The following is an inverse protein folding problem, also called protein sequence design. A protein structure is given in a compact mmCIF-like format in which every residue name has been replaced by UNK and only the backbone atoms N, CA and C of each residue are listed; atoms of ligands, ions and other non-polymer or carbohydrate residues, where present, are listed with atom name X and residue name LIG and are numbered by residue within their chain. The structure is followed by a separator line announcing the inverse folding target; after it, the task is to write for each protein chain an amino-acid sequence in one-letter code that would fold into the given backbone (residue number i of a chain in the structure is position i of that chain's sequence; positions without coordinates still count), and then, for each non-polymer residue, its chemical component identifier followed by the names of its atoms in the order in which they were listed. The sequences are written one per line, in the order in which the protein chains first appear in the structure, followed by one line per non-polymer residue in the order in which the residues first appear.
data_IF_952741900744
#
_entry.id   IF_952741900744
#
_cell.length_a   1.000
_cell.length_b   1.000
_cell.length_c   1.000
_cell.angle_alpha   90.00
_cell.angle_beta   90.00
_cell.angle_gamma   90.00
#
_symmetry.space_group_name_H-M   'P 1'
#
loop_
_entity.id
_entity.type
_entity.pdbx_description
1 polymer ?
#
# COMPACT_ATOMS: atom_id res chain seq x y z
N UNK A 1 20.45 -6.53 26.72
CA UNK A 1 20.09 -7.19 25.58
C UNK A 1 18.56 -6.01 25.09
N UNK A 2 19.15 -5.70 23.85
CA UNK A 2 17.75 -5.08 22.99
C UNK A 2 16.91 -6.20 22.21
N UNK A 3 16.29 -7.26 23.14
CA UNK A 3 15.43 -7.99 22.21
C UNK A 3 14.21 -7.03 21.28
N UNK A 4 14.68 -6.92 20.00
CA UNK A 4 14.18 -6.13 19.12
C UNK A 4 12.72 -7.18 19.31
N UNK A 5 11.67 -7.03 19.65
CA UNK A 5 10.49 -7.49 19.83
C UNK A 5 9.60 -6.94 18.83
N UNK A 6 9.71 -7.45 17.56
CA UNK A 6 9.30 -6.46 16.21
C UNK A 6 7.89 -6.85 16.54
N UNK A 7 6.96 -5.93 16.75
CA UNK A 7 5.47 -6.95 16.61
C UNK A 7 4.99 -6.20 14.50
N UNK A 8 4.82 -6.96 14.21
CA UNK A 8 4.68 -6.85 12.52
C UNK A 8 3.12 -6.40 12.23
N UNK A 9 2.00 -6.97 13.91
CA UNK A 9 0.71 -6.43 13.66
C UNK A 9 -0.03 -5.47 12.84
N UNK A 10 0.89 -4.69 13.53
CA UNK A 10 -0.04 -3.12 13.63
C UNK A 10 0.66 -2.51 12.07
N UNK A 11 1.37 -2.92 11.58
CA UNK A 11 1.70 -2.55 10.09
C UNK A 11 1.10 -3.61 8.68
N UNK A 12 0.83 -4.98 9.38
CA UNK A 12 0.13 -6.26 8.26
C UNK A 12 -1.56 -5.19 8.45
N UNK A 13 -1.77 -4.27 9.95
CA UNK A 13 -3.38 -3.58 9.63
C UNK A 13 -3.36 -2.57 8.59
N UNK A 14 -2.43 -2.13 8.78
CA UNK A 14 -1.63 -0.55 7.52
C UNK A 14 -2.57 -0.87 6.25
N UNK A 15 -1.57 -2.10 6.14
CA UNK A 15 -1.40 -2.72 4.47
C UNK A 15 -2.75 -2.88 4.27
N UNK A 16 -3.24 -4.09 5.18
CA UNK A 16 -4.20 -4.06 4.71
C UNK A 16 -5.76 -3.55 4.71
N UNK A 17 -5.55 -2.15 4.99
CA UNK A 17 -6.30 -0.91 5.08
C UNK A 17 -6.15 -0.51 3.78
N UNK A 18 -4.73 -0.32 3.55
CA UNK A 18 -4.63 0.53 2.37
C UNK A 18 -4.81 -0.62 0.82
N UNK A 19 -4.73 -2.03 1.10
CA UNK A 19 -5.56 -2.85 0.00
C UNK A 19 -6.96 -2.43 0.13
N UNK A 20 -7.90 -2.55 1.03
CA UNK A 20 -9.03 -2.12 0.93
C UNK A 20 -9.42 -0.85 0.54
N UNK A 21 -8.64 0.00 0.67
CA UNK A 21 -8.79 1.68 0.01
C UNK A 21 -8.67 1.52 -1.27
N UNK A 22 -7.87 1.00 -1.91
CA UNK A 22 -7.27 0.68 -3.25
C UNK A 22 -8.43 0.23 -3.63
N UNK A 23 -8.61 -1.02 -3.55
CA UNK A 23 -10.03 -1.64 -4.04
C UNK A 23 -11.75 -1.13 -3.78
N UNK A 24 -11.34 0.05 -2.93
CA UNK A 24 -12.75 0.77 -3.02
C UNK A 24 -12.90 1.79 -3.55
N UNK A 25 -11.87 2.03 -4.31
CA UNK A 25 -11.57 2.80 -5.73
C UNK A 25 -12.27 2.48 -6.84
N UNK A 26 -14.14 2.34 -7.36
CA UNK A 26 -14.14 1.83 -8.67
C UNK A 26 -14.97 2.32 -9.38
N UNK A 27 -15.33 3.76 -9.04
CA UNK A 27 -15.98 4.45 -9.94
C UNK A 27 -15.01 5.38 -10.78
N UNK A 28 -15.26 5.27 -11.64
CA UNK A 28 -14.97 6.00 -13.27
C UNK A 28 -15.66 7.02 -13.04
N UNK A 29 -15.45 8.77 -13.17
CA UNK A 29 -16.36 9.61 -13.29
C UNK A 29 -16.78 9.47 -14.49
N UNK A 30 -18.32 10.18 -14.53
CA UNK A 30 -19.03 9.96 -15.84
C UNK A 30 -19.74 11.56 -15.46
N UNK A 31 -20.01 11.91 -16.48
CA UNK A 31 -20.80 13.26 -16.27
C UNK A 31 -22.35 13.43 -17.86
N UNK A 32 -23.03 13.10 -17.57
CA UNK A 32 -23.91 13.64 -18.65
C UNK A 32 -23.88 14.85 -19.08
N UNK A 33 -24.00 15.11 -20.63
CA UNK A 33 -23.86 16.32 -20.79
C UNK A 33 -24.89 16.29 -22.19
N UNK A 34 -26.07 15.95 -21.13
CA UNK A 34 -27.36 16.30 -22.67
C UNK A 34 -27.81 17.63 -22.57
N UNK A 35 -27.88 18.11 -23.05
CA UNK A 35 -28.45 19.64 -22.99
C UNK A 35 -27.44 20.55 -23.24
N UNK A 36 -25.95 20.24 -23.32
CA UNK A 36 -24.74 21.32 -23.33
C UNK A 36 -24.72 21.78 -25.03
N UNK A 37 -23.77 22.42 -24.97
CA UNK A 37 -23.52 23.04 -26.47
C UNK A 37 -22.16 22.24 -26.69
N UNK A 38 -21.85 21.96 -27.58
CA UNK A 38 -20.68 20.89 -27.92
C UNK A 38 -19.27 21.86 -27.44
N UNK A 39 -18.88 23.05 -27.26
CA UNK A 39 -17.60 23.44 -27.01
C UNK A 39 -17.59 23.26 -25.12
N UNK A 40 -18.58 22.86 -24.34
CA UNK A 40 -19.13 22.46 -22.91
C UNK A 40 -19.22 21.60 -22.86
N UNK A 41 -19.56 20.97 -24.04
CA UNK A 41 -19.29 18.99 -24.00
C UNK A 41 -17.94 18.43 -23.98
N UNK A 42 -16.65 19.29 -25.20
CA UNK A 42 -15.48 18.62 -25.23
C UNK A 42 -14.64 19.44 -24.04
N UNK A 43 -15.49 20.13 -22.80
CA UNK A 43 -14.11 20.67 -21.68
C UNK A 43 -14.79 19.21 -20.99
N UNK A 44 -16.06 18.93 -20.86
CA UNK A 44 -16.49 18.09 -19.63
C UNK A 44 -15.79 16.76 -20.18
N UNK A 45 -15.65 16.64 -21.22
CA UNK A 45 -14.71 15.18 -21.61
C UNK A 45 -13.62 15.28 -20.87
N UNK A 46 -12.78 16.12 -21.42
CA UNK A 46 -11.44 16.73 -21.43
C UNK A 46 -11.31 16.35 -19.88
N UNK A 47 -11.68 16.76 -19.18
CA UNK A 47 -11.69 16.78 -16.91
C UNK A 47 -11.98 15.48 -17.06
N UNK A 48 -13.20 14.75 -17.67
CA UNK A 48 -13.68 13.07 -17.47
C UNK A 48 -11.91 12.76 -17.60
N UNK A 49 -11.71 12.85 -19.00
CA UNK A 49 -10.21 11.70 -18.92
C UNK A 49 -9.39 12.34 -18.09
N UNK A 50 -9.17 13.84 -17.82
CA UNK A 50 -8.10 13.85 -16.94
C UNK A 50 -8.26 12.79 -15.90
N UNK A 51 -9.32 13.55 -14.77
CA UNK A 51 -10.08 12.84 -13.89
C UNK A 51 -10.00 11.64 -13.62
N UNK A 52 -10.08 10.37 -14.88
CA UNK A 52 -9.84 8.85 -15.00
C UNK A 52 -8.81 8.69 -14.70
N UNK A 53 -7.61 9.08 -15.37
CA UNK A 53 -6.20 9.17 -15.75
C UNK A 53 -5.52 9.29 -13.83
N UNK A 54 -6.39 10.41 -13.43
CA UNK A 54 -5.45 10.88 -12.16
C UNK A 54 -5.72 9.56 -11.19
N UNK A 55 -7.34 8.85 -11.18
CA UNK A 55 -7.26 7.97 -10.81
C UNK A 55 -6.96 6.75 -10.73
N UNK A 56 -6.32 5.94 -12.06
CA UNK A 56 -5.55 5.63 -12.42
C UNK A 56 -3.97 5.12 -11.89
N UNK A 57 -3.23 6.41 -12.06
CA UNK A 57 -2.12 6.93 -11.44
C UNK A 57 -2.30 6.77 -9.89
N UNK A 58 -3.32 7.38 -9.18
CA UNK A 58 -3.16 7.01 -7.99
C UNK A 58 -3.72 5.81 -7.54
N UNK A 59 -4.48 4.63 -8.24
CA UNK A 59 -3.77 3.03 -7.72
C UNK A 59 -2.65 2.52 -8.25
N UNK A 60 -2.18 3.05 -8.62
CA UNK A 60 -0.89 2.44 -8.91
C UNK A 60 0.28 2.92 -8.50
N UNK A 61 -0.13 3.95 -7.53
CA UNK A 61 0.86 4.58 -6.06
C UNK A 61 0.69 4.02 -5.31
N UNK A 62 -0.97 3.24 -4.60
CA UNK A 62 -1.25 2.38 -3.98
C UNK A 62 -0.98 1.24 -4.18
N UNK A 63 -0.67 0.80 -5.19
CA UNK A 63 -0.26 -0.63 -5.32
C UNK A 63 1.29 -1.04 -4.97
N UNK A 64 2.18 0.46 -5.62
CA UNK A 64 3.56 0.23 -5.40
C UNK A 64 3.44 0.58 -3.65
N UNK A 65 3.24 1.28 -3.42
CA UNK A 65 3.27 1.87 -1.64
C UNK A 65 2.75 0.50 -0.70
N UNK A 66 1.34 -0.20 -1.28
CA UNK A 66 1.49 -1.74 -0.72
C UNK A 66 2.48 -2.95 -0.50
N UNK A 67 2.94 -2.74 -2.33
CA UNK A 67 4.10 -3.67 -2.29
C UNK A 67 5.70 -3.38 -1.20
N UNK A 68 5.78 -2.05 -1.52
CA UNK A 68 7.07 -1.65 -1.06
C UNK A 68 6.64 -1.99 0.76
N UNK A 69 5.91 -1.81 1.25
CA UNK A 69 5.28 -2.29 3.11
C UNK A 69 5.75 -4.13 3.20
N UNK A 70 4.70 -4.68 2.04
CA UNK A 70 4.79 -6.08 2.44
C UNK A 70 6.63 -6.49 2.10
N UNK A 71 7.24 -5.99 1.17
CA UNK A 71 8.61 -6.43 1.29
C UNK A 71 10.04 -5.44 2.80
N UNK A 72 9.02 -4.84 3.42
CA UNK A 72 9.34 -3.92 4.61
C UNK A 72 9.03 -5.14 5.47
N UNK A 73 7.96 -5.45 5.34
CA UNK A 73 7.43 -6.28 6.70
C UNK A 73 8.56 -8.03 6.02
N UNK A 74 8.56 -8.58 5.52
CA UNK A 74 9.28 -9.53 5.03
C UNK A 74 10.98 -9.76 5.33
N UNK A 75 11.20 -8.19 5.21
CA UNK A 75 13.07 -7.85 5.30
C UNK A 75 12.76 -7.70 7.19
N UNK A 76 12.06 -7.17 7.53
CA UNK A 76 11.85 -7.09 9.21
C UNK A 76 12.01 -8.46 9.94
N UNK A 77 10.92 -9.50 9.62
CA UNK A 77 10.63 -10.61 9.86
C UNK A 77 12.34 -11.73 9.38
N UNK A 78 12.80 -10.84 8.67
CA UNK A 78 14.13 -12.01 8.35
C UNK A 78 15.06 -11.73 9.41
N UNK A 79 15.15 -10.38 9.81
CA UNK A 79 15.89 -10.36 10.40
C UNK A 79 16.11 -10.46 12.02
N UNK A 80 14.64 -10.21 12.32
CA UNK A 80 14.10 -10.58 13.58
C UNK A 80 14.25 -12.18 13.79
N UNK A 81 13.94 -12.98 12.75
CA UNK A 81 14.52 -14.24 13.10
C UNK A 81 15.74 -14.42 12.96
N UNK A 82 16.91 -14.03 11.91
CA UNK A 82 18.21 -13.31 12.52
C UNK A 82 18.55 -13.42 14.07
N UNK A 83 17.98 -12.63 14.75
CA UNK A 83 18.65 -12.71 15.73
C UNK A 83 18.13 -13.27 16.56
N UNK A 84 16.97 -13.78 16.50
CA UNK A 84 16.43 -14.62 17.46
C UNK A 84 16.69 -16.24 17.42
N UNK A 85 17.59 -16.84 16.70
CA UNK A 85 18.30 -17.70 16.02
C UNK A 85 19.42 -17.48 16.81
N UNK A 86 20.38 -16.49 17.05
CA UNK A 86 21.78 -16.63 17.30
C UNK A 86 21.59 -16.09 18.95
N UNK A 87 20.48 -15.77 19.66
CA UNK A 87 20.26 -15.41 20.86
C UNK A 87 19.58 -16.85 21.69
N UNK A 88 19.22 -17.46 20.57
CA UNK A 88 18.94 -19.21 20.77
C UNK A 88 19.99 -20.18 21.05
N UNK A 89 21.26 -19.90 19.79
CA UNK A 89 22.36 -20.38 20.35
C UNK A 89 23.18 -20.07 20.82
N UNK A 90 23.60 -18.48 21.21
CA UNK A 90 24.18 -18.37 22.55
C UNK A 90 23.52 -18.89 23.91
N UNK A 91 22.29 -19.16 24.01
CA UNK A 91 21.83 -19.55 25.28
C UNK A 91 22.09 -20.97 25.04
N UNK A 92 22.04 -21.87 24.54
CA UNK A 92 22.76 -23.00 24.23
C UNK A 92 24.18 -23.70 24.57
N UNK A 93 24.46 -22.62 23.99
CA UNK A 93 26.42 -22.60 24.19
C UNK A 93 26.85 -22.22 25.27
N UNK A 94 26.41 -21.70 26.41
CA UNK A 94 26.34 -21.10 27.43
C UNK A 94 27.22 -19.88 27.75
N UNK A 95 26.42 -19.31 27.41
CA UNK A 95 26.43 -17.58 27.78
C UNK A 95 27.32 -17.38 28.86
N UNK A 96 28.45 -17.26 29.55
CA UNK A 96 28.82 -16.16 30.77
C UNK A 96 28.00 -14.81 30.75
#
# INVERSE_FOLDING_TARGET
MVQILINPEPLKSEIKSLKSAKDSITAKLTIDTDGLDLQTIQKIKEIETNFNKIIEAYKGLLEQDIKNMDIIIAEWMKVDAKYAGKDFIGRLTGGK
#
